data_IF_120817316325
#
_entry.id   IF_120817316325
#
_cell.length_a   1.000
_cell.length_b   1.000
_cell.length_c   1.000
_cell.angle_alpha   90.00
_cell.angle_beta   90.00
_cell.angle_gamma   90.00
#
_symmetry.space_group_name_H-M   'P 1'
#
loop_
_entity.id
_entity.type
_entity.pdbx_description
1 polymer ?
#
# COMPACT_ATOMS: atom_id res chain seq x y z
N UNK A 1 9.13 26.63 -4.21
CA UNK A 1 7.03 27.10 -4.34
C UNK A 1 7.52 27.77 -3.04
N UNK A 2 7.36 28.88 -2.69
CA UNK A 2 7.02 29.79 -1.29
C UNK A 2 5.95 29.30 -0.71
N UNK A 3 5.26 29.73 0.52
CA UNK A 3 4.44 29.62 1.33
C UNK A 3 2.93 30.45 0.65
N UNK A 4 3.02 31.00 0.29
CA UNK A 4 2.15 32.02 -0.03
C UNK A 4 1.50 31.27 -1.91
N UNK A 5 2.31 31.03 -2.70
CA UNK A 5 1.98 29.54 -3.73
C UNK A 5 1.61 28.31 -3.45
N UNK A 6 2.09 27.86 -2.15
CA UNK A 6 1.34 26.70 -1.72
C UNK A 6 -0.17 26.99 -1.53
N UNK A 7 -0.43 28.23 -0.31
CA UNK A 7 -1.92 28.36 0.15
C UNK A 7 -2.86 28.35 -1.31
N UNK A 8 -2.22 29.76 -1.91
CA UNK A 8 -2.99 29.80 -3.01
C UNK A 8 -3.30 28.65 -3.74
N UNK A 9 -2.69 27.18 -4.53
CA UNK A 9 -2.89 26.34 -4.83
C UNK A 9 -3.90 25.65 -4.08
N UNK A 10 -3.95 25.21 -2.88
CA UNK A 10 -4.37 24.59 -1.91
C UNK A 10 -5.92 24.81 -1.64
N UNK A 11 -5.62 26.23 -1.34
CA UNK A 11 -7.16 27.03 -1.38
C UNK A 11 -8.54 26.48 -1.79
N UNK A 12 -8.62 26.31 -2.93
CA UNK A 12 -9.56 25.85 -4.09
C UNK A 12 -9.87 24.12 -2.98
N UNK A 13 -8.43 23.63 -3.14
CA UNK A 13 -8.92 22.19 -2.58
C UNK A 13 -9.32 21.90 -0.84
N UNK A 14 -8.78 22.76 -0.06
CA UNK A 14 -9.95 22.65 1.06
C UNK A 14 -11.46 23.73 0.88
N UNK A 15 -11.82 24.35 -0.03
CA UNK A 15 -13.06 25.02 -0.21
C UNK A 15 -13.74 23.74 -0.34
N UNK A 16 -13.26 22.81 -1.61
CA UNK A 16 -13.92 21.74 -1.93
C UNK A 16 -14.58 20.83 -0.76
N UNK A 17 -13.28 20.10 -0.03
CA UNK A 17 -13.23 18.94 0.77
C UNK A 17 -14.03 19.36 1.95
N UNK A 18 -14.02 20.97 2.14
CA UNK A 18 -15.29 21.75 3.28
C UNK A 18 -16.56 21.10 2.90
N UNK A 19 -16.56 21.34 1.71
CA UNK A 19 -18.10 21.64 0.97
C UNK A 19 -18.57 19.48 0.64
N UNK A 20 -17.55 19.11 0.33
CA UNK A 20 -17.71 17.58 -0.04
C UNK A 20 -17.00 16.48 0.55
N UNK A 21 -16.48 16.10 2.05
CA UNK A 21 -15.48 15.38 2.77
C UNK A 21 -15.80 13.96 1.78
N UNK A 22 -16.66 13.55 0.74
CA UNK A 22 -16.39 11.99 0.51
C UNK A 22 -15.18 12.69 -1.16
N UNK A 23 -15.30 14.11 -1.20
CA UNK A 23 -14.03 14.58 -2.53
C UNK A 23 -12.76 14.11 -1.94
N UNK A 24 -12.74 14.27 -0.39
CA UNK A 24 -10.94 14.21 -0.22
C UNK A 24 -10.69 12.85 0.42
N UNK A 25 -11.17 11.88 0.15
CA UNK A 25 -11.35 10.83 0.13
C UNK A 25 -10.37 9.94 -1.18
N UNK A 26 -9.45 9.16 -1.31
CA UNK A 26 -8.62 8.45 -2.14
C UNK A 26 -8.01 7.54 -1.72
N UNK A 27 -8.38 6.33 -3.02
CA UNK A 27 -7.77 5.41 -1.87
C UNK A 27 -6.48 5.10 -3.01
N UNK A 28 -5.41 5.07 -2.33
CA UNK A 28 -4.15 4.00 -3.11
C UNK A 28 -4.25 2.66 -2.98
N UNK A 29 -3.07 2.00 -4.43
CA UNK A 29 -3.24 0.89 -4.15
C UNK A 29 -1.83 0.46 -4.55
N UNK A 30 -1.01 -0.40 -4.45
CA UNK A 30 -0.19 -1.67 -4.41
C UNK A 30 -0.07 -3.04 -4.85
N UNK A 31 0.73 -3.41 -5.95
CA UNK A 31 0.83 -4.56 -6.07
C UNK A 31 1.93 -4.90 -6.05
N UNK A 32 2.57 -6.43 -6.18
CA UNK A 32 3.72 -7.22 -6.13
C UNK A 32 3.48 -8.21 -6.81
N UNK A 33 4.43 -9.38 -7.76
CA UNK A 33 4.43 -10.13 -8.05
C UNK A 33 5.47 -11.37 -7.82
N UNK A 34 4.92 -12.23 -7.36
CA UNK A 34 5.53 -13.45 -7.11
C UNK A 34 6.09 -14.65 -7.98
N UNK A 35 7.24 -14.41 -8.29
CA UNK A 35 8.06 -15.29 -9.45
C UNK A 35 8.67 -16.55 -8.23
N UNK A 36 8.42 -17.42 -9.58
CA UNK A 36 9.44 -18.82 -9.37
C UNK A 36 10.82 -18.24 -9.24
N UNK A 37 11.84 -19.39 -8.35
CA UNK A 37 12.87 -19.48 -8.47
C UNK A 37 14.31 -18.53 -7.32
N UNK A 38 13.74 -17.62 -6.98
CA UNK A 38 14.50 -16.77 -5.63
C UNK A 38 12.77 -16.25 -4.91
N UNK A 39 13.74 -16.39 -3.46
CA UNK A 39 12.65 -15.58 -2.14
C UNK A 39 12.95 -13.86 -2.42
N UNK A 40 11.70 -13.58 -2.80
CA UNK A 40 11.65 -12.07 -4.13
C UNK A 40 10.13 -11.71 -4.26
N UNK A 41 10.00 -10.45 -4.27
CA UNK A 41 8.97 -9.92 -4.63
C UNK A 41 9.10 -8.71 -5.60
N UNK A 42 8.42 -9.19 -6.55
CA UNK A 42 8.62 -7.83 -7.31
C UNK A 42 7.64 -6.97 -7.20
N UNK A 43 7.89 -5.77 -6.94
CA UNK A 43 6.84 -4.25 -6.89
C UNK A 43 6.93 -3.51 -7.80
N UNK A 44 6.02 -3.01 -8.62
CA UNK A 44 6.26 -2.13 -9.56
C UNK A 44 6.00 -0.71 -9.27
N UNK A 45 7.50 0.08 -9.14
CA UNK A 45 7.88 1.21 -8.10
C UNK A 45 8.14 2.29 -9.25
N UNK A 46 8.02 2.02 -10.75
CA UNK A 46 7.84 2.69 -11.96
C UNK A 46 9.17 3.49 -12.22
N UNK A 47 9.97 3.54 -10.90
CA UNK A 47 11.10 4.53 -10.79
C UNK A 47 12.66 3.79 -10.29
N UNK A 48 13.96 3.72 -10.84
CA UNK A 48 14.85 3.31 -10.50
C UNK A 48 15.37 4.58 -9.12
N UNK A 49 14.82 6.05 -9.19
CA UNK A 49 15.33 7.01 -8.40
C UNK A 49 13.88 7.85 -8.45
N UNK A 50 13.52 7.46 -6.81
CA UNK A 50 12.14 8.52 -6.79
C UNK A 50 12.28 9.16 -5.63
N UNK A 51 11.93 10.69 -6.54
CA UNK A 51 11.73 11.62 -6.20
C UNK A 51 10.36 11.94 -5.54
N UNK A 52 10.57 11.92 -3.90
CA UNK A 52 8.84 12.03 -3.60
C UNK A 52 8.06 13.82 -3.59
N UNK A 53 6.93 13.77 -3.97
CA UNK A 53 6.45 15.04 -4.00
C UNK A 53 4.69 15.07 -3.22
N UNK A 54 4.10 15.91 -3.70
CA UNK A 54 2.84 16.06 -3.29
C UNK A 54 2.08 15.68 -4.24
N UNK A 55 0.94 15.07 -3.35
CA UNK A 55 -0.29 14.02 -3.82
C UNK A 55 -1.22 15.20 -4.75
N UNK A 56 -1.31 14.82 -6.19
CA UNK A 56 -2.27 15.57 -6.83
C UNK A 56 -3.34 16.03 -5.94
N UNK A 57 -4.14 15.48 -5.13
CA UNK A 57 -4.99 15.83 -4.14
C UNK A 57 -4.69 16.78 -3.06
N UNK A 58 -3.87 17.03 -3.32
CA UNK A 58 -2.83 18.30 -2.26
C UNK A 58 -2.49 19.12 -2.74
N UNK A 59 -1.88 19.52 -4.37
CA UNK A 59 -2.19 20.12 -4.88
C UNK A 59 -0.24 20.06 -5.79
N UNK A 60 -0.07 19.13 -5.24
CA UNK A 60 1.26 17.90 -6.15
C UNK A 60 0.57 18.37 -8.16
N UNK A 61 2.00 17.89 -8.50
CA UNK A 61 1.92 18.16 -10.03
C UNK A 61 1.56 16.60 -10.81
N UNK A 62 1.80 15.37 -9.64
CA UNK A 62 1.41 13.85 -10.10
C UNK A 62 2.63 13.37 -11.01
N UNK A 63 4.04 14.41 -11.19
CA UNK A 63 5.18 13.87 -11.40
C UNK A 63 5.81 13.07 -10.38
N UNK A 64 5.99 13.50 -9.50
CA UNK A 64 6.66 12.86 -8.24
C UNK A 64 5.90 12.09 -7.05
N UNK A 65 6.63 10.83 -6.51
CA UNK A 65 5.94 9.33 -6.08
C UNK A 65 5.50 10.25 -4.64
N UNK A 66 3.98 9.75 -4.54
CA UNK A 66 3.34 10.18 -3.25
C UNK A 66 4.03 9.04 -2.33
N UNK A 67 4.51 9.89 -0.93
CA UNK A 67 4.99 8.82 -0.15
C UNK A 67 3.45 8.24 0.49
N UNK A 68 2.97 8.32 0.06
CA UNK A 68 1.84 6.86 0.78
C UNK A 68 1.74 6.12 -0.15
N UNK A 69 1.75 6.43 -1.70
CA UNK A 69 2.15 5.10 -2.34
C UNK A 69 3.63 4.44 -2.38
N UNK A 70 4.60 4.87 -1.77
CA UNK A 70 5.81 4.09 -1.72
C UNK A 70 5.73 3.77 -0.21
N UNK A 71 4.29 3.77 1.07
CA UNK A 71 4.38 3.10 2.02
C UNK A 71 3.88 1.56 1.67
N UNK A 72 2.74 1.28 0.43
CA UNK A 72 2.18 0.67 0.25
C UNK A 72 3.16 -0.21 -0.74
N UNK A 73 4.03 0.26 -1.05
CA UNK A 73 5.09 -0.43 -2.03
C UNK A 73 5.74 -1.29 -1.11
N UNK A 74 5.84 -0.58 -0.20
CA UNK A 74 7.04 -0.82 0.92
C UNK A 74 6.28 -2.28 1.69
N UNK A 75 5.11 -2.00 2.13
CA UNK A 75 4.45 -3.00 2.71
C UNK A 75 4.12 -4.62 1.83
N UNK A 76 3.65 -4.16 0.15
CA UNK A 76 3.94 -5.35 -0.50
C UNK A 76 4.75 -5.79 -0.64
N UNK A 77 6.27 -5.24 -0.84
CA UNK A 77 7.46 -6.03 -1.37
C UNK A 77 7.93 -6.60 0.09
N UNK A 78 7.58 -6.43 1.45
CA UNK A 78 7.32 -7.27 2.63
C UNK A 78 6.66 -7.99 2.72
N UNK A 79 5.74 -7.99 2.67
CA UNK A 79 4.48 -8.90 2.39
C UNK A 79 5.24 -10.41 1.83
N UNK A 80 5.13 -9.95 0.31
CA UNK A 80 5.82 -10.98 -0.82
C UNK A 80 6.72 -11.66 -0.65
N UNK A 81 7.85 -10.76 -0.11
CA UNK A 81 9.39 -11.89 0.19
C UNK A 81 8.62 -12.49 1.95
N UNK A 82 8.17 -12.18 3.10
CA UNK A 82 8.14 -13.37 4.09
C UNK A 82 7.18 -14.16 3.39
N UNK A 83 6.03 -14.10 3.07
CA UNK A 83 5.16 -15.15 2.19
C UNK A 83 5.58 -16.39 1.43
N UNK A 84 6.89 -15.61 0.75
CA UNK A 84 7.51 -16.71 0.06
C UNK A 84 8.71 -17.00 0.66
N UNK A 85 9.30 -16.89 1.75
CA UNK A 85 10.19 -17.26 2.84
C UNK A 85 9.41 -18.05 3.70
N UNK A 86 8.71 -17.58 4.36
CA UNK A 86 7.89 -19.01 5.06
C UNK A 86 7.30 -19.91 4.15
N UNK A 87 6.47 -19.80 3.23
CA UNK A 87 6.30 -20.84 1.98
C UNK A 87 7.28 -21.81 1.62
N UNK A 88 8.42 -21.73 1.43
CA UNK A 88 9.52 -22.13 1.14
C UNK A 88 10.33 -22.80 2.35
N UNK A 89 10.42 -22.48 3.85
CA UNK A 89 10.37 -22.77 4.88
C UNK A 89 9.51 -24.39 5.36
N UNK A 90 8.73 -24.73 4.74
CA UNK A 90 7.75 -25.33 5.72
C UNK A 90 7.20 -26.29 3.71
N UNK A 91 7.92 -26.09 2.99
CA UNK A 91 7.74 -27.14 1.84
C UNK A 91 6.30 -26.80 0.82
N UNK A 92 6.18 -25.87 1.01
CA UNK A 92 4.58 -25.29 0.29
C UNK A 92 5.42 -24.43 -1.03
N UNK A 93 5.11 -25.41 -2.47
CA UNK A 93 5.32 -24.90 -3.48
C UNK A 93 4.58 -23.67 -3.89
N UNK A 94 4.96 -22.36 -3.75
CA UNK A 94 4.63 -20.93 -4.01
C UNK A 94 5.29 -20.75 -5.80
N UNK A 95 4.63 -21.32 -6.99
CA UNK A 95 5.14 -21.06 -8.13
C UNK A 95 4.55 -19.81 -8.54
N UNK A 96 3.84 -18.64 -8.50
CA UNK A 96 3.13 -17.31 -8.93
C UNK A 96 1.95 -17.31 -7.54
N UNK A 97 1.97 -15.47 -7.59
CA UNK A 97 1.11 -15.11 -7.19
C UNK A 97 1.20 -13.67 -7.22
N UNK A 98 -0.15 -13.08 -6.55
CA UNK A 98 0.06 -11.38 -6.56
C UNK A 98 -0.16 -10.81 -5.08
N UNK A 99 0.51 -10.04 -4.76
CA UNK A 99 0.58 -9.46 -3.21
C UNK A 99 -0.02 -8.56 -3.48
N UNK A 100 -0.69 -7.27 -2.66
CA UNK A 100 -1.18 -5.95 -3.27
C UNK A 100 -1.95 -5.30 -1.61
N UNK A 101 -1.69 -3.66 -1.23
CA UNK A 101 -2.26 -3.60 -0.26
C UNK A 101 -2.75 -2.13 -1.13
N UNK A 102 -4.02 -1.78 -0.18
CA UNK A 102 -4.76 -0.23 -0.90
C UNK A 102 -5.21 0.20 0.65
N UNK A 103 -5.01 1.38 0.40
CA UNK A 103 -5.21 2.34 1.79
C UNK A 103 -5.63 3.48 1.31
N UNK A 104 -6.65 3.84 2.56
CA UNK A 104 -7.66 5.10 2.16
C UNK A 104 -7.01 6.51 2.49
N UNK A 105 -6.75 7.33 2.30
CA UNK A 105 -6.70 8.40 2.30
C UNK A 105 -7.68 9.65 2.59
N UNK A 106 -7.66 10.10 3.66
CA UNK A 106 -8.74 11.74 3.96
C UNK A 106 -7.36 13.04 3.87
N UNK A 107 -7.54 13.30 3.01
CA UNK A 107 -6.62 14.87 2.95
C UNK A 107 -7.29 15.73 3.32
N UNK A 108 -8.28 15.59 3.84
CA UNK A 108 -8.91 17.08 5.17
C UNK A 108 -8.01 17.06 6.02
N UNK A 109 -7.51 15.70 6.59
CA UNK A 109 -6.49 16.05 8.19
C UNK A 109 -4.98 16.41 7.49
N UNK A 110 -4.49 15.96 6.27
CA UNK A 110 -3.32 16.79 5.54
C UNK A 110 -3.32 17.95 5.46
N UNK A 111 -4.40 18.49 4.90
CA UNK A 111 -4.58 19.63 4.41
C UNK A 111 -5.34 20.84 5.48
N UNK A 112 -4.94 20.19 6.89
CA UNK A 112 -5.47 20.57 8.69
C UNK A 112 -7.96 21.44 8.18
N UNK A 113 -8.14 20.52 6.89
CA UNK A 113 -9.52 21.27 7.14
C UNK A 113 -10.19 20.48 8.01
N UNK A 114 -10.04 19.57 8.66
CA UNK A 114 -11.28 18.96 9.41
C UNK A 114 -9.97 18.41 10.81
N UNK A 115 -9.88 18.56 12.18
CA UNK A 115 -9.71 18.01 13.44
C UNK A 115 -9.61 16.60 13.35
N UNK A 116 -11.02 16.10 12.93
CA UNK A 116 -10.94 14.58 12.85
C UNK A 116 -10.84 13.63 12.16
N UNK A 117 -10.07 14.42 11.07
CA UNK A 117 -9.46 13.61 9.87
C UNK A 117 -8.20 13.16 10.26
N UNK A 118 -7.60 11.39 10.01
CA UNK A 118 -6.21 11.76 10.41
C UNK A 118 -5.29 12.23 9.35
N UNK A 119 -4.30 12.56 9.98
CA UNK A 119 -2.94 12.89 9.08
C UNK A 119 -2.28 11.47 8.48
N UNK A 120 -2.33 11.29 7.52
CA UNK A 120 -1.62 9.83 6.53
C UNK A 120 -2.99 8.99 6.49
N UNK A 121 -3.12 7.36 6.10
CA UNK A 121 -3.76 6.61 6.15
C UNK A 121 -5.05 6.31 7.21
N UNK A 122 -6.34 6.84 6.92
CA UNK A 122 -7.51 6.29 7.48
C UNK A 122 -7.64 4.80 7.84
N UNK A 123 -7.01 4.09 6.49
CA UNK A 123 -7.24 2.58 7.12
C UNK A 123 -6.77 2.12 6.01
N UNK A 124 -5.64 1.22 6.54
CA UNK A 124 -4.65 0.21 5.07
C UNK A 124 -5.50 -1.12 5.02
N UNK A 125 -5.65 -1.54 3.94
CA UNK A 125 -6.16 -3.27 3.90
C UNK A 125 -5.06 -4.15 2.95
N UNK A 126 -4.51 -4.75 3.76
CA UNK A 126 -4.09 -6.31 2.80
C UNK A 126 -4.93 -6.63 1.74
N UNK A 127 -4.95 -6.53 0.73
CA UNK A 127 -5.40 -7.51 -0.19
C UNK A 127 -5.83 -8.42 -0.36
N UNK A 128 -7.33 -8.60 -0.68
CA UNK A 128 -8.09 -10.07 -0.10
C UNK A 128 -7.13 -11.09 -0.37
N UNK A 129 -6.74 -11.91 0.60
CA UNK A 129 -5.85 -13.37 0.74
C UNK A 129 -5.93 -14.00 -0.54
N UNK A 130 -4.98 -14.82 -0.72
CA UNK A 130 -5.05 -16.24 -1.34
C UNK A 130 -6.11 -16.90 -1.21
N UNK A 131 -6.40 -17.92 -2.01
CA UNK A 131 -7.85 -18.46 -1.95
C UNK A 131 -8.00 -19.27 -0.58
N UNK A 132 -9.00 -19.44 0.09
CA UNK A 132 -8.84 -19.73 1.65
C UNK A 132 -8.33 -21.84 0.94
N UNK A 133 -8.87 -22.05 0.61
CA UNK A 133 -8.79 -23.57 0.14
C UNK A 133 -7.07 -23.52 0.27
N UNK A 134 -5.98 -22.86 -0.58
CA UNK A 134 -4.69 -23.30 -0.23
C UNK A 134 -4.51 -23.39 1.37
N UNK A 135 -4.99 -22.66 1.90
CA UNK A 135 -4.28 -22.19 3.75
C UNK A 135 -5.11 -23.37 4.69
N UNK A 136 -6.01 -24.25 4.23
CA UNK A 136 -7.08 -25.19 4.82
C UNK A 136 -5.95 -26.66 4.43
N UNK A 137 -5.53 -26.54 3.08
CA UNK A 137 -4.74 -27.68 3.07
C UNK A 137 -3.46 -27.85 3.62
N UNK A 138 -2.51 -26.73 3.51
CA UNK A 138 -1.58 -26.52 3.80
C UNK A 138 -1.58 -26.75 5.94
N UNK A 139 -3.00 -26.03 6.70
CA UNK A 139 -2.90 -25.96 7.96
C UNK A 139 -3.43 -27.76 8.49
N UNK A 140 -3.54 -28.89 7.68
CA UNK A 140 -3.94 -30.42 7.69
C UNK A 140 -2.30 -30.65 7.91
N UNK A 141 -1.43 -30.42 6.77
CA UNK A 141 -0.36 -31.11 6.66
C UNK A 141 0.97 -30.73 8.42
N UNK A 142 0.59 -29.16 8.39
CA UNK A 142 1.61 -28.72 9.62
C UNK A 142 1.01 -29.22 10.80
N UNK A 143 -0.15 -30.32 11.07
CA UNK A 143 -0.80 -30.94 11.90
C UNK A 143 -0.47 -32.15 11.97
N UNK A 144 -0.06 -32.74 10.68
CA UNK A 144 0.75 -34.07 10.62
C UNK A 144 2.46 -34.30 10.77
N UNK A 145 3.08 -32.94 10.61
CA UNK A 145 4.70 -33.01 10.63
C UNK A 145 5.12 -33.58 12.18
N UNK A 146 5.46 -34.33 12.79
CA UNK A 146 5.97 -34.30 14.38
C UNK A 146 6.87 -33.39 14.03
N UNK A 147 7.22 -32.41 14.74
CA UNK A 147 8.33 -31.40 15.00
C UNK A 147 9.30 -32.30 15.92
N UNK A 148 10.43 -32.59 14.75
CA UNK A 148 11.48 -32.86 15.32
C UNK A 148 12.69 -31.60 15.75
N UNK A 149 12.62 -31.66 17.11
CA UNK A 149 14.04 -30.92 17.48
C UNK A 149 15.27 -31.52 17.20
#
# INVERSE_FOLDING_TARGET
MDSTALRELQAPLKDKYRNDPGAAVVTLKAQGDLSDGAIACKVETGRALVEAGLHPATGGSGLEACSGDMLLEALVACAGVTLKAVATAIDIPLKSGTVSAEGDLDFRGTLGVAKEAPVGFAQIQPARPWPRRAFHESRDRLRRTPHRI
#
